data_IF_070724930707
#
_entry.id   IF_070724930707
#
_cell.length_a   1.000
_cell.length_b   1.000
_cell.length_c   1.000
_cell.angle_alpha   90.00
_cell.angle_beta   90.00
_cell.angle_gamma   90.00
#
_symmetry.space_group_name_H-M   'P 1'
#
loop_
_entity.id
_entity.type
_entity.pdbx_description
1 polymer ?
#
# COMPACT_ATOMS: atom_id res chain seq x y z
N UNK A 1 -32.28 1.30 -7.99
CA UNK A 1 -31.82 1.66 -7.08
C UNK A 1 -32.11 3.19 -6.68
N UNK A 2 -33.18 3.59 -5.50
CA UNK A 2 -33.28 4.94 -5.40
C UNK A 2 -32.78 5.69 -4.47
N UNK A 3 -31.89 6.67 -4.30
CA UNK A 3 -31.83 7.81 -3.69
C UNK A 3 -32.33 9.69 -2.97
N UNK A 4 -32.39 9.50 -1.94
CA UNK A 4 -33.23 10.35 -1.88
C UNK A 4 -32.30 11.11 -0.84
N UNK A 5 -32.62 12.92 -0.89
CA UNK A 5 -31.75 13.95 0.09
C UNK A 5 -32.03 14.98 -0.44
N UNK A 6 -32.94 16.06 0.57
CA UNK A 6 -33.44 17.12 0.73
C UNK A 6 -34.70 17.38 -0.10
N UNK A 7 -35.62 16.67 -0.32
CA UNK A 7 -36.54 16.20 -1.90
C UNK A 7 -36.19 16.08 -2.94
N UNK A 8 -34.97 15.89 -3.24
CA UNK A 8 -34.25 15.39 -4.41
C UNK A 8 -34.45 13.83 -4.60
N UNK A 9 -34.40 13.14 -5.51
CA UNK A 9 -34.82 11.97 -6.12
C UNK A 9 -33.86 11.78 -7.15
N UNK A 10 -32.96 10.60 -6.70
CA UNK A 10 -31.97 9.66 -8.37
C UNK A 10 -32.40 8.48 -7.97
N UNK A 11 -32.54 7.90 -9.35
CA UNK A 11 -32.64 6.77 -9.97
C UNK A 11 -31.53 5.89 -11.14
N UNK A 12 -30.93 4.82 -10.59
CA UNK A 12 -29.67 4.25 -10.93
C UNK A 12 -30.21 2.91 -11.18
N UNK A 13 -30.17 2.31 -12.36
CA UNK A 13 -30.03 1.27 -12.88
C UNK A 13 -28.57 0.72 -13.41
N UNK A 14 -28.36 -0.88 -12.30
CA UNK A 14 -26.92 -1.57 -12.74
C UNK A 14 -26.79 -1.37 -14.21
N UNK A 15 -25.81 -1.22 -14.97
CA UNK A 15 -25.30 -1.59 -16.32
C UNK A 15 -25.73 -0.52 -17.01
N UNK A 16 -26.65 0.90 -17.06
CA UNK A 16 -27.61 1.16 -17.60
C UNK A 16 -26.64 2.87 -17.06
N UNK A 17 -26.18 3.31 -18.21
CA UNK A 17 -25.78 4.62 -18.22
C UNK A 17 -26.80 6.14 -17.95
N UNK A 18 -27.88 5.40 -18.65
CA UNK A 18 -29.07 6.53 -18.15
C UNK A 18 -29.40 6.15 -16.61
N UNK A 19 -30.08 7.53 -15.94
CA UNK A 19 -30.50 7.62 -14.79
C UNK A 19 -31.26 8.46 -15.02
N UNK A 20 -32.46 8.55 -13.46
CA UNK A 20 -33.43 9.84 -13.47
C UNK A 20 -33.07 10.76 -12.49
N UNK A 21 -32.94 12.08 -12.54
CA UNK A 21 -32.86 12.99 -11.13
C UNK A 21 -34.35 13.67 -11.21
N UNK A 22 -35.38 13.60 -10.20
CA UNK A 22 -36.79 13.74 -10.00
C UNK A 22 -37.61 13.72 -10.98
N UNK A 23 -37.54 12.58 -11.90
CA UNK A 23 -38.41 12.07 -12.97
C UNK A 23 -37.50 12.60 -14.70
N UNK A 24 -36.02 13.33 -14.35
CA UNK A 24 -35.64 14.35 -15.03
C UNK A 24 -34.88 12.53 -16.20
N UNK A 25 -34.34 12.14 -17.28
CA UNK A 25 -33.09 11.39 -17.39
C UNK A 25 -31.92 12.19 -17.93
N UNK A 26 -31.13 11.81 -17.58
CA UNK A 26 -30.21 12.13 -17.48
C UNK A 26 -28.73 10.60 -17.95
N UNK A 27 -27.35 11.09 -18.37
CA UNK A 27 -26.50 10.53 -19.19
C UNK A 27 -25.25 10.23 -18.26
N UNK A 28 -25.00 9.01 -17.92
CA UNK A 28 -23.76 9.35 -16.84
C UNK A 28 -22.55 8.98 -18.04
N UNK A 29 -21.08 9.05 -17.96
CA UNK A 29 -19.96 8.41 -18.97
C UNK A 29 -19.38 7.07 -18.26
N UNK A 30 -20.27 7.08 -17.23
CA UNK A 30 -19.83 5.62 -16.63
C UNK A 30 -21.14 4.55 -16.33
N UNK A 31 -20.87 3.23 -15.31
CA UNK A 31 -22.87 2.43 -15.35
C UNK A 31 -21.95 2.41 -13.67
N UNK A 32 -23.13 2.15 -13.16
CA UNK A 32 -23.31 1.36 -11.56
C UNK A 32 -23.07 0.09 -12.06
N UNK A 33 -22.35 -0.40 -10.90
CA UNK A 33 -21.21 -2.08 -11.05
C UNK A 33 -22.33 -2.75 -9.78
N UNK A 34 -22.43 -4.02 -9.70
CA UNK A 34 -22.74 -5.23 -8.80
C UNK A 34 -21.67 -6.20 -8.76
N UNK A 35 -20.43 -5.72 -7.65
CA UNK A 35 -19.53 -6.49 -7.55
C UNK A 35 -19.53 -6.83 -6.00
N UNK A 36 -19.05 -8.17 -5.30
CA UNK A 36 -18.88 -8.73 -4.18
C UNK A 36 -20.40 -8.66 -3.18
N UNK A 37 -21.74 -8.55 -3.98
CA UNK A 37 -22.78 -8.53 -3.50
C UNK A 37 -23.14 -7.11 -3.20
N UNK A 38 -22.34 -5.68 -3.67
CA UNK A 38 -22.52 -4.68 -3.34
C UNK A 38 -22.44 -3.80 -4.68
N UNK A 39 -23.23 -2.97 -4.59
CA UNK A 39 -23.50 -1.97 -5.79
C UNK A 39 -22.56 -0.69 -5.67
N UNK A 40 -21.52 -0.97 -6.29
CA UNK A 40 -21.01 0.61 -6.68
C UNK A 40 -21.34 1.77 -7.51
N UNK A 41 -21.50 3.23 -7.11
CA UNK A 41 -22.03 3.72 -7.80
C UNK A 41 -21.37 4.95 -8.32
N UNK A 42 -21.42 5.88 -9.11
CA UNK A 42 -20.75 6.91 -10.16
C UNK A 42 -20.77 8.37 -9.11
N UNK A 43 -19.97 8.17 -8.19
CA UNK A 43 -20.18 9.08 -7.05
C UNK A 43 -20.45 10.39 -7.26
N UNK A 44 -19.39 10.70 -8.53
CA UNK A 44 -19.29 12.49 -9.38
C UNK A 44 -21.06 12.81 -9.33
N UNK A 45 -21.51 11.70 -10.19
CA UNK A 45 -22.87 11.54 -10.52
C UNK A 45 -24.09 11.78 -9.30
N UNK A 46 -24.34 10.79 -8.81
CA UNK A 46 -24.77 10.83 -7.77
C UNK A 46 -24.75 12.20 -6.54
N UNK A 47 -23.59 12.71 -6.36
CA UNK A 47 -23.00 13.69 -5.29
C UNK A 47 -23.53 14.94 -5.79
N UNK A 48 -23.44 15.52 -7.21
CA UNK A 48 -24.02 16.66 -7.96
C UNK A 48 -25.71 16.28 -8.72
N UNK A 49 -26.37 15.21 -9.00
CA UNK A 49 -27.76 14.98 -8.60
C UNK A 49 -28.67 15.44 -7.35
N UNK A 50 -27.88 15.03 -6.08
CA UNK A 50 -28.20 15.50 -4.80
C UNK A 50 -27.71 16.71 -4.20
N UNK A 51 -27.42 17.72 -5.61
CA UNK A 51 -26.44 19.01 -5.07
C UNK A 51 -25.55 19.28 -4.60
N UNK A 52 -24.41 18.35 -4.06
CA UNK A 52 -23.21 19.05 -4.31
C UNK A 52 -22.45 19.65 -5.16
N UNK A 53 -21.52 20.39 -4.89
CA UNK A 53 -20.42 20.68 -5.77
C UNK A 53 -19.55 19.72 -5.65
N UNK A 54 -18.83 19.05 -6.91
CA UNK A 54 -18.04 18.18 -6.92
C UNK A 54 -16.68 18.42 -7.53
N UNK A 55 -15.24 18.75 -6.68
CA UNK A 55 -14.11 19.19 -7.01
C UNK A 55 -13.36 18.14 -8.08
N UNK A 56 -12.37 18.19 -8.22
CA UNK A 56 -11.07 17.11 -8.51
C UNK A 56 -9.96 18.29 -8.15
N UNK A 57 -8.93 18.18 -7.08
CA UNK A 57 -7.50 18.89 -7.26
C UNK A 57 -6.62 17.31 -7.74
N UNK A 58 -6.07 17.77 -8.78
CA UNK A 58 -5.14 16.67 -9.99
C UNK A 58 -4.10 16.67 -9.16
N UNK A 59 -3.63 17.61 -8.41
CA UNK A 59 -2.09 17.81 -7.67
C UNK A 59 -2.51 17.05 -6.52
N UNK A 60 -3.51 16.57 -5.62
CA UNK A 60 -3.55 16.07 -4.16
C UNK A 60 -4.11 14.82 -4.62
N UNK A 61 -4.73 14.55 -5.74
CA UNK A 61 -5.84 13.30 -6.35
C UNK A 61 -6.24 12.97 -5.16
N UNK A 62 -7.20 14.20 -5.09
CA UNK A 62 -8.31 14.32 -3.67
C UNK A 62 -9.64 14.88 -4.79
N UNK A 63 -10.45 14.37 -4.13
CA UNK A 63 -12.24 14.47 -4.65
C UNK A 63 -12.73 15.50 -3.36
N UNK A 64 -13.45 16.41 -3.59
CA UNK A 64 -14.36 16.98 -2.77
C UNK A 64 -15.49 17.38 -3.07
N UNK A 65 -16.47 17.07 -2.39
CA UNK A 65 -18.04 16.88 -2.32
C UNK A 65 -18.31 17.53 -1.47
N UNK A 66 -18.94 18.94 -1.35
CA UNK A 66 -19.51 19.92 -0.41
C UNK A 66 -21.15 20.13 -0.98
N UNK A 67 -21.89 20.08 -0.01
CA UNK A 67 -23.53 20.35 0.14
C UNK A 67 -23.69 22.18 -0.03
N UNK A 68 -22.96 22.98 0.52
CA UNK A 68 -23.43 24.24 0.65
C UNK A 68 -22.59 24.98 -0.43
N UNK A 69 -22.08 24.33 -1.39
CA UNK A 69 -21.70 25.18 -2.75
C UNK A 69 -20.61 26.06 -2.36
N UNK A 70 -20.20 26.43 -0.86
CA UNK A 70 -19.05 26.72 -0.66
C UNK A 70 -17.92 25.93 -1.29
N UNK A 71 -16.77 27.12 -1.80
CA UNK A 71 -15.78 26.39 -1.93
C UNK A 71 -15.08 25.32 -0.65
N UNK A 72 -15.40 24.34 -1.08
CA UNK A 72 -14.51 23.32 0.37
C UNK A 72 -13.65 23.82 0.55
N UNK A 73 -12.78 24.12 1.85
CA UNK A 73 -11.66 24.83 1.90
C UNK A 73 -10.62 23.77 0.89
N UNK A 74 -9.96 24.35 0.20
CA UNK A 74 -8.71 23.47 -0.49
C UNK A 74 -8.10 23.47 1.14
N UNK A 75 -7.46 22.30 1.41
CA UNK A 75 -6.38 22.38 2.75
C UNK A 75 -5.79 22.78 1.06
N UNK A 76 -5.21 23.96 1.18
CA UNK A 76 -3.95 24.52 0.55
C UNK A 76 -3.72 23.82 2.12
N UNK A 77 -2.46 22.82 1.80
CA UNK A 77 -1.41 22.44 3.23
C UNK A 77 -0.75 23.63 3.23
N UNK A 78 -1.08 24.03 4.82
CA UNK A 78 -0.85 24.85 5.92
C UNK A 78 0.90 24.72 5.95
N UNK A 79 1.52 23.90 4.82
CA UNK A 79 2.58 23.86 4.99
C UNK A 79 3.02 23.11 3.92
N UNK A 80 4.24 22.81 2.95
CA UNK A 80 4.43 21.81 2.25
C UNK A 80 4.26 21.59 0.89
N UNK A 81 5.19 20.68 0.34
CA UNK A 81 4.94 20.78 -1.44
C UNK A 81 4.39 19.16 -0.97
N UNK A 82 3.29 18.67 -1.47
CA UNK A 82 3.17 17.41 -2.23
C UNK A 82 3.95 16.47 -3.24
N UNK A 83 4.60 15.70 -3.17
CA UNK A 83 4.88 15.14 -4.35
C UNK A 83 4.42 13.52 -4.17
N UNK A 84 4.96 13.01 -5.51
CA UNK A 84 4.13 11.63 -5.39
C UNK A 84 5.36 10.73 -6.03
N UNK A 85 5.03 9.44 -5.00
CA UNK A 85 5.94 8.23 -5.12
C UNK A 85 5.04 7.11 -5.59
N UNK A 86 5.30 6.65 -6.82
CA UNK A 86 4.72 5.42 -7.14
C UNK A 86 3.69 4.80 -6.97
N UNK A 87 2.67 6.53 -6.72
CA UNK A 87 1.26 6.60 -6.98
C UNK A 87 0.78 7.24 -5.54
N UNK A 88 1.27 7.05 -4.39
CA UNK A 88 1.51 7.45 -2.91
C UNK A 88 1.51 8.87 -2.47
N UNK A 89 0.42 9.52 -2.59
CA UNK A 89 1.05 10.87 -2.22
C UNK A 89 1.80 11.26 -0.88
N UNK A 90 2.43 12.00 -0.85
CA UNK A 90 3.19 12.80 0.25
C UNK A 90 3.67 14.15 0.24
N UNK A 91 3.25 14.08 1.62
CA UNK A 91 3.46 15.96 1.54
C UNK A 91 4.96 16.18 2.96
N UNK A 92 5.76 16.78 2.72
CA UNK A 92 6.87 16.93 3.43
C UNK A 92 6.71 17.76 5.12
N UNK A 93 5.49 18.09 5.51
CA UNK A 93 5.50 18.69 6.26
C UNK A 93 3.91 18.33 7.07
N UNK A 94 3.15 17.65 6.46
CA UNK A 94 1.76 17.28 7.32
C UNK A 94 2.12 15.83 6.78
N UNK A 95 3.07 14.63 6.56
CA UNK A 95 3.00 13.29 7.03
C UNK A 95 4.31 13.07 7.20
N UNK A 96 4.55 13.71 8.00
CA UNK A 96 6.20 13.86 8.83
C UNK A 96 5.94 14.44 9.93
N UNK A 97 6.51 13.43 11.12
CA UNK A 97 6.60 14.17 12.71
C UNK A 97 7.28 15.42 13.20
N UNK A 98 7.31 16.04 13.75
CA UNK A 98 8.06 17.15 14.51
C UNK A 98 10.23 16.62 14.36
N UNK A 99 10.06 15.52 13.91
CA UNK A 99 11.45 15.29 13.52
C UNK A 99 11.95 14.56 12.57
N UNK A 100 10.75 15.00 11.33
CA UNK A 100 11.02 14.62 9.84
C UNK A 100 10.82 13.18 10.23
N UNK A 101 10.27 12.26 10.73
CA UNK A 101 10.10 11.20 10.64
C UNK A 101 8.73 10.52 9.59
N UNK A 102 8.65 9.41 8.79
CA UNK A 102 6.98 10.04 8.16
C UNK A 102 6.16 9.07 9.12
N UNK A 103 5.12 10.12 9.61
CA UNK A 103 3.78 9.30 9.98
C UNK A 103 3.20 8.18 9.87
N UNK A 104 3.03 7.24 10.93
CA UNK A 104 2.69 5.88 10.98
C UNK A 104 1.83 5.65 9.82
N UNK A 105 0.90 5.95 9.57
CA UNK A 105 -0.64 5.73 8.21
C UNK A 105 -0.04 5.68 7.00
N UNK A 106 1.19 6.96 6.57
CA UNK A 106 1.87 7.28 5.21
C UNK A 106 3.06 6.29 5.36
N UNK A 107 3.55 6.10 6.41
CA UNK A 107 4.55 5.13 6.28
C UNK A 107 4.09 3.52 6.01
N UNK A 108 2.94 2.94 6.85
CA UNK A 108 2.61 1.74 6.05
C UNK A 108 2.01 2.00 5.01
N UNK A 109 1.67 2.64 4.41
CA UNK A 109 1.02 2.59 2.19
C UNK A 109 2.82 2.82 1.87
N UNK A 110 4.13 3.06 2.36
CA UNK A 110 4.97 3.08 1.96
C UNK A 110 5.84 1.54 1.79
N UNK A 111 5.35 1.22 2.75
CA UNK A 111 5.91 -0.39 3.56
C UNK A 111 5.34 -1.33 2.36
N UNK A 112 3.92 -1.52 2.64
CA UNK A 112 3.16 -2.37 1.22
C UNK A 112 3.40 -2.23 0.07
N UNK A 113 3.48 -0.94 -0.17
CA UNK A 113 3.92 -0.81 -1.49
C UNK A 113 5.31 -1.78 -2.08
N UNK A 114 6.17 -1.47 -1.41
CA UNK A 114 7.87 -2.49 -1.33
C UNK A 114 7.62 -4.28 -1.60
N UNK A 115 6.59 -4.00 -0.52
CA UNK A 115 5.88 -5.91 0.19
C UNK A 115 5.58 -6.17 -1.44
N UNK A 116 4.63 -5.49 -1.87
CA UNK A 116 3.90 -5.62 -2.86
C UNK A 116 4.41 -5.83 -4.43
N UNK A 117 5.93 -5.41 -4.31
CA UNK A 117 6.97 -5.47 -5.45
C UNK A 117 7.80 -6.66 -4.86
N UNK A 118 7.86 -7.25 -3.66
CA UNK A 118 9.23 -8.45 -3.18
C UNK A 118 8.18 -9.62 -3.68
N UNK A 119 9.43 -10.43 -4.77
CA UNK A 119 8.80 -11.96 -4.81
C UNK A 119 9.47 -13.05 -4.56
N UNK A 120 9.64 -13.88 -4.15
CA UNK A 120 9.73 -15.64 -4.13
C UNK A 120 9.79 -15.99 -5.05
N UNK A 121 10.79 -16.35 -5.96
CA UNK A 121 10.16 -17.48 -7.63
C UNK A 121 11.14 -18.58 -7.68
N UNK A 122 11.08 -19.43 -7.88
CA UNK A 122 11.40 -20.46 -8.71
C UNK A 122 11.79 -20.79 -10.12
N UNK A 123 12.97 -20.54 -10.64
CA UNK A 123 12.61 -21.09 -11.79
C UNK A 123 14.08 -21.71 -12.53
N UNK A 124 14.24 -22.65 -13.55
CA UNK A 124 14.84 -23.77 -13.77
C UNK A 124 15.27 -24.74 -12.55
N UNK A 125 15.03 -24.57 -11.80
CA UNK A 125 15.50 -25.44 -10.40
C UNK A 125 15.91 -24.81 -9.36
N UNK A 126 16.20 -23.65 -9.67
CA UNK A 126 16.97 -22.67 -8.74
C UNK A 126 15.83 -21.69 -7.92
N UNK A 127 15.82 -21.05 -7.12
CA UNK A 127 15.22 -19.98 -6.10
C UNK A 127 15.88 -18.87 -6.04
N UNK A 128 14.99 -17.87 -6.40
CA UNK A 128 15.07 -16.24 -6.60
C UNK A 128 14.64 -15.60 -5.67
N UNK A 129 15.24 -14.37 -4.93
CA UNK A 129 14.70 -13.24 -4.59
C UNK A 129 14.35 -12.18 -5.61
N UNK A 130 13.46 -11.32 -6.05
CA UNK A 130 13.31 -10.27 -6.72
C UNK A 130 12.70 -9.09 -6.15
N UNK A 131 12.67 -7.72 -6.60
CA UNK A 131 12.36 -6.35 -5.88
C UNK A 131 12.39 -5.38 -6.72
N UNK A 132 11.54 -4.82 -6.76
CA UNK A 132 11.55 -3.50 -7.63
C UNK A 132 11.43 -2.60 -5.97
N UNK A 133 12.15 -1.41 -6.03
CA UNK A 133 12.23 -0.56 -4.73
C UNK A 133 11.69 0.20 -5.33
N UNK A 134 10.18 0.53 -4.66
CA UNK A 134 9.21 1.47 -5.54
C UNK A 134 9.95 3.38 -4.82
N UNK A 135 9.57 4.29 -5.59
CA UNK A 135 10.47 5.83 -5.53
C UNK A 135 9.58 6.00 -3.60
N UNK A 136 10.54 6.64 -3.00
CA UNK A 136 10.76 7.26 -1.78
C UNK A 136 10.70 8.63 -1.58
N UNK A 137 10.71 9.15 -0.70
CA UNK A 137 10.86 10.93 -0.58
C UNK A 137 12.19 10.71 -0.46
N UNK A 138 12.61 11.93 -0.94
CA UNK A 138 13.97 12.47 -0.54
C UNK A 138 14.11 12.29 0.91
N UNK A 139 15.88 11.94 1.28
CA UNK A 139 16.48 11.80 2.70
C UNK A 139 15.76 10.66 3.42
N UNK A 140 15.08 9.69 2.86
CA UNK A 140 14.61 8.64 3.21
C UNK A 140 15.40 7.30 2.43
N UNK A 141 15.65 6.16 3.18
CA UNK A 141 16.41 5.26 2.89
C UNK A 141 15.71 3.89 3.01
N UNK A 142 15.75 2.65 1.79
CA UNK A 142 15.07 1.57 2.35
C UNK A 142 16.00 1.08 3.17
N UNK A 143 15.51 0.09 3.67
CA UNK A 143 15.98 -1.05 4.35
C UNK A 143 14.81 -2.61 4.52
N UNK A 144 15.58 -3.56 3.65
CA UNK A 144 14.88 -4.71 3.55
C UNK A 144 15.72 -5.45 4.17
N UNK A 145 15.31 -6.42 5.01
CA UNK A 145 16.41 -7.65 5.87
C UNK A 145 15.33 -8.98 5.38
N UNK A 146 15.76 -9.23 4.64
CA UNK A 146 15.50 -11.00 4.46
C UNK A 146 16.04 -12.06 4.99
N UNK A 147 15.50 -12.96 5.93
CA UNK A 147 16.16 -13.77 6.85
C UNK A 147 15.29 -15.17 6.26
N UNK A 148 16.25 -16.31 5.96
CA UNK A 148 15.62 -17.59 5.51
C UNK A 148 16.35 -18.64 6.51
N UNK A 149 15.20 -19.23 7.34
CA UNK A 149 15.52 -19.73 8.45
C UNK A 149 15.63 -21.50 8.10
N UNK A 150 16.60 -22.30 8.03
CA UNK A 150 16.99 -23.57 8.32
C UNK A 150 15.85 -24.11 9.32
N UNK A 151 15.60 -25.90 9.47
CA UNK A 151 14.68 -26.69 10.26
C UNK A 151 15.79 -26.66 11.63
N UNK A 152 17.56 -26.36 11.29
CA UNK A 152 18.39 -26.32 12.32
C UNK A 152 18.53 -25.50 12.97
N UNK A 153 17.86 -24.32 12.94
CA UNK A 153 17.77 -22.70 13.22
C UNK A 153 18.88 -22.02 13.15
N UNK A 154 19.38 -22.81 11.75
CA UNK A 154 20.44 -21.60 10.99
C UNK A 154 19.44 -20.84 10.32
N UNK A 155 20.24 -20.02 9.78
CA UNK A 155 20.12 -18.90 8.93
C UNK A 155 20.94 -18.05 7.62
N UNK A 156 20.44 -17.91 6.77
CA UNK A 156 21.10 -16.83 6.18
C UNK A 156 20.29 -15.64 6.07
N UNK A 157 20.85 -14.06 5.78
CA UNK A 157 20.16 -12.98 5.64
C UNK A 157 20.24 -12.58 4.34
N UNK A 158 19.40 -12.02 3.59
CA UNK A 158 19.67 -11.11 2.53
C UNK A 158 19.42 -9.57 2.84
N UNK A 159 21.03 -8.94 2.69
CA UNK A 159 20.61 -7.24 3.41
C UNK A 159 21.52 -6.34 2.71
N UNK A 160 21.35 -5.08 2.88
CA UNK A 160 22.45 -3.98 2.32
C UNK A 160 23.37 -4.35 3.02
N UNK A 161 23.57 -4.73 4.02
CA UNK A 161 24.80 -4.03 5.23
C UNK A 161 25.47 -5.67 5.11
N UNK A 162 25.24 -6.55 5.17
CA UNK A 162 26.06 -8.21 5.06
C UNK A 162 27.26 -8.23 4.84
N UNK A 163 28.05 -8.94 4.99
CA UNK A 163 29.36 -9.36 4.95
C UNK A 163 29.75 -10.48 3.64
N UNK A 164 28.15 -10.96 3.62
CA UNK A 164 28.32 -12.86 2.48
C UNK A 164 28.03 -12.20 1.12
N UNK A 165 28.92 -11.82 0.21
CA UNK A 165 28.53 -11.19 -1.38
C UNK A 165 27.30 -11.76 -1.81
N UNK A 166 27.08 -12.95 -1.99
CA UNK A 166 25.88 -13.48 -2.56
C UNK A 166 24.63 -13.10 -1.73
N UNK A 167 24.41 -12.83 -0.48
CA UNK A 167 23.68 -12.18 0.23
C UNK A 167 23.28 -10.89 0.08
N UNK A 168 23.95 -10.02 0.09
CA UNK A 168 24.24 -8.61 -0.28
C UNK A 168 23.16 -8.28 -1.26
N UNK A 169 22.25 -7.48 -0.88
CA UNK A 169 21.00 -6.89 -2.06
C UNK A 169 20.86 -5.44 -1.93
N UNK A 170 20.86 -4.44 -2.90
CA UNK A 170 20.86 -3.32 -3.24
C UNK A 170 19.67 -2.45 -1.91
N UNK A 171 19.57 -1.31 -1.75
CA UNK A 171 19.06 -0.28 -1.28
C UNK A 171 17.89 0.75 -2.13
N UNK A 172 18.24 -0.09 -3.41
CA UNK A 172 17.46 1.28 -4.47
C UNK A 172 16.95 0.31 -5.63
N UNK A 173 16.69 0.79 -6.90
CA UNK A 173 16.03 0.43 -8.29
C UNK A 173 15.85 -1.22 -7.88
N UNK A 174 16.31 -1.99 -9.26
CA UNK A 174 15.73 -3.15 -9.03
C UNK A 174 16.70 -4.55 -9.25
N UNK A 175 16.51 -6.05 -8.41
CA UNK A 175 17.32 -7.03 -8.42
C UNK A 175 16.61 -7.92 -8.49
N UNK A 176 17.00 -9.21 -9.44
CA UNK A 176 17.10 -10.42 -9.25
C UNK A 176 18.40 -11.59 -8.22
N UNK A 177 18.27 -11.72 -7.33
CA UNK A 177 19.31 -12.46 -6.41
C UNK A 177 19.10 -13.76 -6.26
N UNK A 178 19.52 -14.97 -6.68
CA UNK A 178 19.96 -16.36 -6.39
C UNK A 178 19.77 -16.14 -4.82
N UNK A 179 18.83 -17.24 -4.29
CA UNK A 179 18.77 -17.72 -3.12
C UNK A 179 19.23 -19.03 -2.47
N UNK A 180 20.96 -18.43 -2.92
CA UNK A 180 21.86 -19.59 -2.77
C UNK A 180 21.96 -19.94 -1.32
N UNK A 181 21.44 -19.98 -0.56
CA UNK A 181 20.92 -20.62 0.86
C UNK A 181 20.06 -21.73 0.70
N UNK A 182 19.20 -21.42 0.00
CA UNK A 182 18.29 -22.74 -0.48
C UNK A 182 18.92 -23.91 -1.00
N UNK A 183 19.85 -24.79 -0.74
CA UNK A 183 19.89 -26.17 -1.56
C UNK A 183 19.11 -26.99 -1.49
N UNK A 184 18.08 -27.00 -0.62
CA UNK A 184 16.88 -27.95 -0.55
C UNK A 184 15.26 -27.22 0.38
N UNK A 185 14.53 -26.97 -0.49
CA UNK A 185 13.18 -26.21 0.16
C UNK A 185 13.11 -26.89 1.33
N UNK A 186 12.50 -28.33 1.23
CA UNK A 186 12.41 -28.87 2.34
C UNK A 186 13.31 -28.69 3.85
N UNK A 187 14.32 -28.35 3.36
CA UNK A 187 15.35 -28.32 4.87
C UNK A 187 14.92 -26.42 5.20
N UNK A 188 13.75 -25.80 4.77
CA UNK A 188 13.37 -24.59 5.05
C UNK A 188 12.35 -24.63 5.91
N UNK A 189 12.70 -24.16 7.19
CA UNK A 189 11.56 -23.68 8.12
C UNK A 189 10.43 -22.44 7.99
N UNK A 190 10.87 -21.37 7.94
CA UNK A 190 10.34 -20.01 7.38
C UNK A 190 11.03 -19.29 7.13
N UNK A 191 10.55 -18.07 6.45
CA UNK A 191 10.51 -16.85 5.88
C UNK A 191 10.30 -15.84 6.94
N UNK A 192 11.53 -14.78 7.37
CA UNK A 192 10.96 -13.99 7.64
C UNK A 192 11.51 -12.43 6.58
N UNK A 193 10.90 -11.60 6.98
CA UNK A 193 10.71 -10.71 6.07
C UNK A 193 10.48 -9.05 7.10
N UNK A 194 11.38 -8.31 7.12
CA UNK A 194 11.36 -6.94 7.41
C UNK A 194 11.74 -5.67 6.12
N UNK A 195 10.77 -5.12 6.68
CA UNK A 195 10.88 -4.05 5.48
C UNK A 195 10.96 -2.40 6.57
N UNK A 196 11.68 -1.43 6.40
CA UNK A 196 11.43 -0.08 6.86
C UNK A 196 11.99 1.36 5.89
N UNK A 197 11.51 2.23 6.18
CA UNK A 197 11.58 3.29 5.23
C UNK A 197 12.54 4.38 6.45
N UNK A 198 13.66 4.56 6.18
CA UNK A 198 13.91 4.95 7.31
C UNK A 198 14.83 6.58 7.38
N UNK A 199 14.78 7.42 7.96
CA UNK A 199 15.21 8.79 7.76
C UNK A 199 16.47 8.06 8.56
N UNK A 200 18.04 9.26 7.77
CA UNK A 200 19.24 8.27 8.67
C UNK A 200 19.68 9.12 9.44
N UNK A 201 18.98 10.71 9.98
CA UNK A 201 19.05 10.65 11.44
C UNK A 201 18.34 10.41 12.88
N UNK A 202 16.98 10.08 12.15
CA UNK A 202 15.62 9.81 13.20
C UNK A 202 15.11 8.64 13.14
N UNK A 203 15.83 8.09 12.47
CA UNK A 203 15.10 6.23 11.89
C UNK A 203 13.60 6.78 11.39
N UNK A 204 13.32 5.17 11.91
CA UNK A 204 11.36 4.86 11.18
C UNK A 204 10.73 5.03 12.44
N UNK A 205 9.49 5.23 12.52
CA UNK A 205 8.54 5.10 13.74
C UNK A 205 7.99 3.46 13.26
N UNK A 206 8.21 2.56 12.51
CA UNK A 206 7.84 1.39 12.56
C UNK A 206 8.36 0.70 11.33
N UNK A 207 8.06 -0.54 11.38
CA UNK A 207 8.34 -1.67 10.51
C UNK A 207 7.44 -2.74 10.02
N UNK A 208 7.38 -3.17 8.82
CA UNK A 208 6.47 -3.86 8.16
C UNK A 208 7.26 -5.20 8.65
N UNK A 209 6.63 -6.70 9.15
CA UNK A 209 7.29 -7.78 9.14
C UNK A 209 6.58 -8.87 8.70
N UNK A 210 7.08 -9.58 8.05
CA UNK A 210 6.23 -10.53 7.58
C UNK A 210 6.67 -12.40 7.70
N UNK A 211 6.11 -13.04 7.99
CA UNK A 211 6.43 -14.29 8.92
C UNK A 211 5.79 -15.51 7.88
N UNK A 212 6.14 -16.29 7.05
CA UNK A 212 5.44 -17.16 6.27
C UNK A 212 6.68 -18.59 6.50
N UNK A 213 5.81 -19.93 7.44
CA UNK A 213 6.45 -21.12 7.84
C UNK A 213 5.94 -22.01 6.20
N UNK A 214 6.97 -23.03 6.52
CA UNK A 214 6.65 -23.33 4.73
C UNK A 214 5.85 -24.89 5.00
N UNK A 215 5.41 -24.95 6.69
CA UNK A 215 4.06 -26.04 6.86
C UNK A 215 2.58 -25.19 7.06
N UNK A 216 2.93 -24.31 6.99
CA UNK A 216 1.55 -22.87 7.00
C UNK A 216 1.38 -22.99 8.36
N UNK A 217 2.19 -23.19 9.68
CA UNK A 217 1.83 -22.86 10.65
C UNK A 217 1.26 -21.53 11.64
N UNK A 218 2.99 -20.66 10.71
CA UNK A 218 2.68 -19.34 11.13
C UNK A 218 2.63 -18.34 9.77
N UNK A 219 1.98 -17.69 9.01
CA UNK A 219 1.46 -16.74 8.36
C UNK A 219 1.32 -15.59 8.45
N UNK A 220 1.81 -14.77 8.60
CA UNK A 220 1.37 -12.93 8.63
C UNK A 220 2.17 -12.04 8.58
N UNK A 221 1.43 -10.59 7.72
CA UNK A 221 2.33 -9.66 7.63
C UNK A 221 1.74 -8.54 8.37
N UNK A 222 2.76 -7.96 9.46
CA UNK A 222 1.78 -7.03 10.71
C UNK A 222 3.46 -5.46 10.51
N UNK A 223 2.20 -4.51 10.78
CA UNK A 223 3.15 -3.53 11.11
C UNK A 223 3.29 -3.37 12.43
N UNK A 224 4.42 -3.13 12.98
CA UNK A 224 5.37 -3.38 13.92
C UNK A 224 6.07 -1.78 14.62
N UNK A 225 5.14 -0.81 15.37
CA UNK A 225 5.51 0.28 15.24
C UNK A 225 6.66 0.22 16.45
N UNK A 226 8.10 1.23 16.36
CA UNK A 226 8.41 1.25 17.18
C UNK A 226 8.74 1.32 18.55
N UNK A 227 7.47 2.31 19.13
CA UNK A 227 6.72 2.64 20.00
C UNK A 227 6.31 1.48 20.77
N UNK A 228 6.12 0.84 21.57
CA UNK A 228 4.93 -0.54 22.54
C UNK A 228 4.14 0.10 22.70
N UNK A 229 4.06 1.52 23.16
CA UNK A 229 2.84 2.24 23.27
C UNK A 229 1.68 2.02 22.22
N UNK A 230 1.81 2.18 20.84
CA UNK A 230 1.34 1.66 19.77
C UNK A 230 0.95 0.02 19.36
N UNK A 231 -0.40 -0.10 19.16
CA UNK A 231 -0.36 -1.42 19.39
C UNK A 231 -0.36 -1.68 17.20
N UNK A 232 0.31 -2.94 17.06
CA UNK A 232 0.27 -3.27 15.98
C UNK A 232 -0.57 -3.75 14.93
N UNK A 233 -0.86 -3.36 13.94
CA UNK A 233 -1.67 -3.92 13.01
C UNK A 233 -1.25 -5.17 12.04
N UNK A 234 -2.12 -5.72 12.04
CA UNK A 234 -1.81 -7.12 10.93
C UNK A 234 -2.53 -7.03 9.39
N UNK A 235 -1.87 -7.00 8.62
CA UNK A 235 -2.90 -7.30 7.04
C UNK A 235 -3.52 -8.52 6.81
N UNK A 236 -4.25 -8.90 7.62
CA UNK A 236 -5.33 -9.97 7.20
C UNK A 236 -5.42 -10.22 5.44
N UNK A 237 -5.45 -8.99 4.88
CA UNK A 237 -5.59 -8.88 3.33
C UNK A 237 -4.33 -9.53 2.43
N UNK A 238 -3.67 -9.42 2.76
CA UNK A 238 -2.00 -9.31 2.69
C UNK A 238 -2.59 -10.97 1.89
N UNK A 239 -1.32 -10.64 0.44
CA UNK A 239 -1.64 -11.74 -0.76
C UNK A 239 -0.24 -12.29 -0.54
N UNK A 240 0.09 -13.52 0.46
CA UNK A 240 0.96 -14.16 0.46
C UNK A 240 1.50 -15.17 -1.03
N UNK A 241 0.88 -15.46 -1.11
CA UNK A 241 0.85 -16.03 -2.64
C UNK A 241 1.16 -15.60 -3.91
N UNK A 242 1.24 -14.56 -3.76
CA UNK A 242 1.81 -13.62 -4.76
C UNK A 242 3.12 -13.16 -4.75
N UNK A 243 3.44 -13.26 -3.34
CA UNK A 243 4.71 -13.33 -2.32
C UNK A 243 5.51 -13.88 -2.75
N UNK A 244 5.39 -15.05 -2.44
CA UNK A 244 6.00 -16.57 -2.62
C UNK A 244 5.34 -17.35 -3.44
N UNK A 245 6.15 -17.74 -4.41
CA UNK A 245 5.87 -18.67 -5.98
C UNK A 245 6.37 -19.38 -5.80
N UNK A 246 7.24 -19.40 -5.12
CA UNK A 246 7.97 -21.13 -4.83
C UNK A 246 7.21 -22.57 -4.87
#
# INVERSE_FOLDING_TARGET
MTITLNGKKVVLQIGNKNYEVNGQQKQMDTVALLKESRTFVPVRFVSEALGATVKWNANIRTVYIDMNGDVAPSPEPTGGAVKYYDGIAFNDVTDVDQYGRIEIEKLKEFLLKLAEQLRFVKENGKYYIECTYPAKPEGYEWNLIIRIYNKDNSYEAYTPTTRVPDCKIPTEGSFKKEATAIKDINSISFFNVTISLDHPKTGSLGRLNIVYSMDKSDIWATFVPKSGTIPSEEYKTFNFNKMFQW
#
